data_IF_968287741975
#
_entry.id   IF_968287741975
#
_cell.length_a   1.000
_cell.length_b   1.000
_cell.length_c   1.000
_cell.angle_alpha   90.00
_cell.angle_beta   90.00
_cell.angle_gamma   90.00
#
_symmetry.space_group_name_H-M   'P 1'
#
loop_
_entity.id
_entity.type
_entity.pdbx_description
1 polymer ?
#
# COMPACT_ATOMS: atom_id res chain seq x y z
N UNK A 1 18.22 -10.53 -8.17
CA UNK A 1 18.36 -9.78 -9.10
C UNK A 1 18.71 -8.10 -8.72
N UNK A 2 18.88 -7.61 -9.69
CA UNK A 2 19.25 -6.28 -9.76
C UNK A 2 18.18 -5.18 -9.65
N UNK A 3 17.59 -4.15 -8.84
CA UNK A 3 17.04 -2.74 -9.19
C UNK A 3 17.67 -1.57 -9.75
N UNK A 4 17.26 -0.89 -10.29
CA UNK A 4 18.13 0.17 -10.74
C UNK A 4 16.85 1.36 -10.18
N UNK A 5 17.34 2.36 -9.63
CA UNK A 5 16.56 3.35 -8.86
C UNK A 5 16.13 4.89 -9.32
N UNK A 6 17.43 4.83 -10.17
CA UNK A 6 17.40 5.75 -11.05
C UNK A 6 17.52 6.97 -10.30
N UNK A 7 16.21 8.11 -10.36
CA UNK A 7 16.60 9.34 -9.83
C UNK A 7 16.00 9.47 -7.85
N UNK A 8 15.76 8.24 -7.67
CA UNK A 8 15.37 8.10 -6.61
C UNK A 8 16.39 7.64 -5.61
N UNK A 9 17.60 7.51 -6.38
CA UNK A 9 18.67 7.43 -5.51
C UNK A 9 19.78 8.64 -4.67
N UNK A 10 18.97 9.75 -5.15
CA UNK A 10 19.85 11.11 -4.04
C UNK A 10 18.59 10.79 -2.65
N UNK A 11 17.51 10.79 -3.34
CA UNK A 11 16.43 10.45 -2.05
C UNK A 11 16.57 9.50 -1.07
N UNK A 12 17.01 8.40 -1.17
CA UNK A 12 17.54 7.19 -0.43
C UNK A 12 18.90 7.65 0.53
N UNK A 13 19.83 8.15 -0.54
CA UNK A 13 21.13 8.85 0.12
C UNK A 13 20.72 9.60 1.54
N UNK A 14 19.89 10.45 0.85
CA UNK A 14 19.24 11.53 2.32
C UNK A 14 18.78 10.97 3.07
N UNK A 15 17.56 10.38 2.85
CA UNK A 15 16.66 9.46 3.96
C UNK A 15 17.35 8.77 4.25
N UNK A 16 18.63 8.12 4.02
CA UNK A 16 19.76 6.60 4.96
C UNK A 16 21.06 8.32 5.71
N UNK A 17 21.40 8.97 5.42
CA UNK A 17 22.24 9.99 6.12
C UNK A 17 20.71 10.32 7.37
N UNK A 18 19.89 11.15 7.04
CA UNK A 18 19.02 11.06 8.00
C UNK A 18 19.05 10.10 8.95
N UNK A 19 18.61 8.96 8.05
CA UNK A 19 18.41 7.99 9.65
C UNK A 19 20.05 7.30 9.77
N UNK A 20 20.92 7.82 9.87
CA UNK A 20 22.06 7.32 10.59
C UNK A 20 22.53 6.16 9.85
N UNK A 21 21.88 5.57 8.88
CA UNK A 21 22.24 4.13 8.64
C UNK A 21 22.28 4.03 7.26
N UNK A 22 22.90 2.69 6.32
CA UNK A 22 23.45 2.83 5.04
C UNK A 22 22.55 2.67 4.07
N UNK A 23 22.09 3.13 3.12
CA UNK A 23 21.18 3.40 1.73
C UNK A 23 20.57 1.69 1.72
N UNK A 24 21.70 0.99 1.77
CA UNK A 24 21.45 -0.83 0.98
C UNK A 24 20.53 -0.70 1.73
N UNK A 25 20.74 -0.52 3.48
CA UNK A 25 20.42 -1.19 5.22
C UNK A 25 18.87 -0.25 4.83
N UNK A 26 18.63 0.40 4.32
CA UNK A 26 17.65 1.74 4.42
C UNK A 26 16.77 0.56 3.52
N UNK A 27 17.07 0.70 2.19
CA UNK A 27 16.00 0.14 0.99
C UNK A 27 16.17 -1.51 1.55
N UNK A 28 15.96 -2.30 1.85
CA UNK A 28 16.27 -4.08 2.52
C UNK A 28 14.90 -3.33 3.53
N UNK A 29 15.11 -2.86 4.60
CA UNK A 29 13.87 -2.74 5.63
C UNK A 29 12.74 -2.15 4.80
N UNK A 30 13.25 -1.33 4.27
CA UNK A 30 11.28 -0.30 3.10
C UNK A 30 10.89 -1.96 2.30
N UNK A 31 11.51 -2.37 2.03
CA UNK A 31 11.23 -3.98 0.97
C UNK A 31 10.52 -4.62 1.95
N UNK A 32 11.18 -4.79 3.06
CA UNK A 32 10.77 -6.11 3.97
C UNK A 32 9.69 -5.73 4.63
N UNK A 33 9.70 -4.21 5.05
CA UNK A 33 8.02 -3.88 5.73
C UNK A 33 6.83 -3.83 4.68
N UNK A 34 6.97 -3.57 3.38
CA UNK A 34 6.07 -4.10 2.56
C UNK A 34 5.61 -5.02 2.24
N UNK A 35 6.98 -6.07 2.03
CA UNK A 35 6.39 -7.56 2.17
C UNK A 35 5.80 -8.17 3.40
N UNK A 36 6.34 -7.89 4.14
CA UNK A 36 5.37 -8.15 5.82
C UNK A 36 4.18 -7.73 6.07
N UNK A 37 3.83 -6.25 5.05
CA UNK A 37 2.55 -5.11 5.53
C UNK A 37 1.58 -6.40 4.43
N UNK A 38 1.93 -7.46 3.31
CA UNK A 38 0.84 -7.69 2.47
C UNK A 38 1.24 -9.00 3.17
N UNK A 39 2.04 -9.89 3.31
CA UNK A 39 2.08 -11.26 3.82
C UNK A 39 1.81 -10.83 5.70
N UNK A 40 0.94 -11.35 6.42
CA UNK A 40 0.45 -11.37 7.68
C UNK A 40 0.83 -12.24 8.15
N UNK A 41 1.84 -13.47 7.39
CA UNK A 41 2.20 -14.74 8.04
C UNK A 41 3.47 -14.95 7.69
N UNK A 42 4.60 -14.27 7.41
CA UNK A 42 5.87 -14.75 6.83
C UNK A 42 7.02 -14.42 7.69
N UNK A 43 7.70 -14.71 8.38
CA UNK A 43 9.54 -14.15 8.86
C UNK A 43 10.16 -13.81 7.61
N UNK A 44 10.66 -13.16 7.24
CA UNK A 44 11.41 -12.85 6.49
C UNK A 44 12.81 -12.34 7.37
N UNK A 45 13.44 -13.65 7.10
CA UNK A 45 15.09 -13.05 7.44
C UNK A 45 15.57 -12.70 6.72
N UNK A 46 16.06 -11.43 6.58
CA UNK A 46 17.35 -10.70 6.18
C UNK A 46 18.63 -10.41 6.52
N UNK A 47 19.37 -11.73 6.15
CA UNK A 47 20.65 -11.83 6.46
C UNK A 47 21.69 -10.34 5.95
N UNK A 48 22.52 -9.99 6.93
CA UNK A 48 23.49 -9.03 6.45
C UNK A 48 24.79 -9.35 6.11
N UNK A 49 24.69 -9.58 4.62
CA UNK A 49 26.27 -9.76 3.88
C UNK A 49 26.22 -8.48 3.67
N UNK A 50 27.06 -7.25 4.08
CA UNK A 50 28.08 -5.90 3.92
C UNK A 50 29.33 -6.37 4.00
N UNK A 51 30.14 -6.42 2.99
CA UNK A 51 31.51 -6.22 2.66
C UNK A 51 31.17 -4.62 2.22
N UNK A 52 31.49 -3.52 2.84
CA UNK A 52 31.42 -1.95 2.77
C UNK A 52 33.17 -1.81 2.81
N UNK A 53 33.70 -1.94 1.45
CA UNK A 53 35.02 -1.28 1.67
C UNK A 53 34.20 0.12 0.88
N UNK A 54 34.87 1.09 2.27
CA UNK A 54 34.73 2.61 1.70
C UNK A 54 35.51 3.56 0.39
N UNK A 55 34.44 4.31 -0.09
CA UNK A 55 35.14 5.73 -0.48
C UNK A 55 34.13 6.66 -0.80
N UNK A 56 34.69 7.60 0.46
CA UNK A 56 33.37 9.08 -0.22
C UNK A 56 34.03 9.41 -1.61
N UNK A 57 33.62 9.18 -2.58
CA UNK A 57 34.02 9.03 -3.74
C UNK A 57 33.03 10.39 -4.60
N UNK A 58 33.23 11.09 -5.45
CA UNK A 58 32.19 12.37 -5.99
C UNK A 58 31.12 11.64 -6.47
N UNK A 59 29.79 11.80 -6.59
CA UNK A 59 28.63 11.44 -7.05
C UNK A 59 28.83 11.42 -8.56
N UNK A 60 29.76 10.89 -9.56
CA UNK A 60 29.39 10.97 -11.02
C UNK A 60 28.74 9.78 -11.00
N UNK A 61 27.28 10.16 -11.98
CA UNK A 61 26.71 9.78 -12.63
C UNK A 61 26.47 8.17 -12.27
N UNK A 62 26.80 7.29 -10.92
CA UNK A 62 27.02 5.93 -10.84
C UNK A 62 25.55 5.46 -10.60
N UNK A 63 24.56 4.66 -11.37
CA UNK A 63 23.53 3.81 -11.30
C UNK A 63 23.65 3.27 -9.71
N UNK A 64 22.70 3.39 -9.05
CA UNK A 64 22.96 2.67 -7.65
C UNK A 64 22.03 0.79 -8.08
N UNK A 65 22.80 0.31 -8.29
CA UNK A 65 22.18 -1.10 -8.33
C UNK A 65 22.46 -1.49 -6.62
N UNK A 66 20.70 -2.13 -6.78
CA UNK A 66 20.34 -2.82 -5.02
C UNK A 66 20.27 -4.40 -5.42
N UNK A 67 20.75 -5.06 -5.11
CA UNK A 67 20.93 -6.28 -5.22
C UNK A 67 20.05 -6.96 -4.38
N UNK A 68 18.60 -7.40 -4.80
CA UNK A 68 17.56 -8.35 -4.27
C UNK A 68 17.73 -9.81 -3.85
N UNK A 69 17.93 -10.81 -3.51
CA UNK A 69 17.08 -12.23 -3.22
C UNK A 69 16.16 -11.90 -2.11
N UNK A 70 15.07 -12.40 -3.38
CA UNK A 70 13.45 -12.34 -2.98
C UNK A 70 13.53 -14.29 -2.77
N UNK A 71 12.43 -14.50 -1.83
CA UNK A 71 12.16 -15.73 -2.17
C UNK A 71 11.16 -16.02 -3.48
N UNK A 72 11.17 -17.34 -3.83
CA UNK A 72 10.55 -17.66 -5.50
C UNK A 72 8.95 -16.90 -5.26
N UNK A 73 8.61 -17.20 -4.46
CA UNK A 73 7.09 -16.70 -3.61
C UNK A 73 6.69 -15.34 -3.82
N UNK A 74 7.76 -14.65 -3.23
CA UNK A 74 7.49 -13.10 -3.67
C UNK A 74 7.81 -12.61 -4.44
N UNK A 75 9.04 -13.28 -5.29
CA UNK A 75 9.17 -12.94 -6.93
C UNK A 75 8.32 -12.83 -7.65
N UNK A 76 7.45 -14.27 -7.85
CA UNK A 76 6.29 -14.26 -8.59
C UNK A 76 5.29 -13.43 -7.77
N UNK A 77 4.81 -13.08 -6.42
CA UNK A 77 4.09 -12.04 -6.41
C UNK A 77 3.88 -10.68 -6.76
N UNK A 78 5.27 -10.32 -6.78
CA UNK A 78 5.58 -9.10 -7.25
C UNK A 78 5.60 -8.88 -8.77
N UNK A 79 5.98 -10.24 -9.52
CA UNK A 79 5.62 -10.46 -11.08
C UNK A 79 3.75 -9.83 -11.18
N UNK A 80 3.02 -10.46 -10.69
CA UNK A 80 2.07 -10.49 -11.03
C UNK A 80 1.28 -9.02 -10.67
N UNK A 81 1.43 -8.67 -9.74
CA UNK A 81 1.22 -7.39 -9.45
C UNK A 81 1.79 -6.18 -10.55
N UNK A 82 3.47 -6.38 -11.03
CA UNK A 82 3.66 -5.70 -11.74
C UNK A 82 2.93 -5.47 -13.37
N UNK A 83 2.50 -7.02 -13.41
CA UNK A 83 1.63 -7.31 -14.56
C UNK A 83 0.35 -6.94 -14.96
N UNK A 84 -0.15 -6.44 -13.11
CA UNK A 84 -1.70 -6.35 -13.22
C UNK A 84 -1.61 -4.62 -13.33
N UNK A 85 -0.39 -4.02 -12.99
CA UNK A 85 0.04 -2.58 -12.91
C UNK A 85 0.77 -2.16 -14.91
N UNK A 86 0.51 -3.08 -15.55
CA UNK A 86 1.52 -2.75 -16.76
C UNK A 86 2.69 -2.35 -16.49
N UNK A 87 4.03 -2.65 -15.46
CA UNK A 87 4.95 -2.07 -15.55
C UNK A 87 5.78 -3.44 -15.30
N UNK A 88 7.16 -3.68 -15.64
CA UNK A 88 7.97 -4.06 -15.56
C UNK A 88 8.05 -4.54 -14.00
N UNK A 89 8.78 -5.71 -13.86
CA UNK A 89 9.29 -5.82 -12.56
C UNK A 89 9.85 -5.05 -11.32
N UNK A 90 10.88 -4.90 -12.03
CA UNK A 90 12.09 -3.85 -11.53
C UNK A 90 11.38 -2.69 -11.12
N UNK A 91 10.54 -1.91 -12.12
CA UNK A 91 9.86 -0.67 -12.26
C UNK A 91 8.83 -0.92 -11.15
N UNK A 92 8.06 -1.69 -10.72
CA UNK A 92 7.46 -1.82 -9.56
C UNK A 92 7.90 -1.87 -8.92
N UNK A 93 9.06 -2.78 -8.28
CA UNK A 93 9.76 -2.29 -6.91
C UNK A 93 10.12 -1.19 -6.86
N UNK A 94 10.59 -0.12 -8.07
CA UNK A 94 11.35 0.65 -7.63
C UNK A 94 9.91 1.87 -7.01
N UNK A 95 9.03 1.52 -7.50
CA UNK A 95 7.57 2.68 -7.35
C UNK A 95 7.59 2.12 -5.91
N UNK A 96 7.50 1.20 -5.40
CA UNK A 96 7.36 0.24 -3.72
C UNK A 96 8.62 0.71 -3.31
N UNK A 97 9.49 0.77 -3.19
CA UNK A 97 10.96 1.49 -2.81
C UNK A 97 10.83 2.83 -2.45
N UNK A 98 10.29 3.71 -3.68
CA UNK A 98 10.24 5.57 -3.57
C UNK A 98 9.48 5.42 -2.32
N UNK A 99 8.12 4.67 -2.33
CA UNK A 99 6.52 4.76 -1.53
C UNK A 99 7.21 4.57 0.00
N UNK A 100 7.62 3.35 -0.04
CA UNK A 100 8.05 2.85 1.48
C UNK A 100 9.39 4.08 2.25
N UNK A 101 10.09 4.71 1.01
CA UNK A 101 10.94 5.73 1.36
C UNK A 101 10.40 6.99 1.88
N UNK A 102 9.17 7.56 1.18
CA UNK A 102 8.41 8.21 1.39
C UNK A 102 7.75 8.45 2.94
N UNK A 103 7.55 7.23 2.60
CA UNK A 103 6.89 6.62 4.39
C UNK A 103 7.82 7.07 5.63
N UNK A 104 9.09 6.24 5.08
CA UNK A 104 10.70 5.97 6.43
C UNK A 104 11.02 7.92 6.68
N UNK A 105 11.06 8.91 5.51
CA UNK A 105 11.21 10.25 5.10
C UNK A 105 10.37 11.41 6.39
N UNK A 106 8.93 10.71 5.68
CA UNK A 106 7.90 11.61 6.93
C UNK A 106 7.68 10.72 8.06
N UNK A 107 8.10 10.00 8.52
CA UNK A 107 8.71 9.51 10.15
C UNK A 107 9.53 10.14 10.59
N UNK A 108 10.95 10.33 9.97
CA UNK A 108 12.21 10.54 10.31
C UNK A 108 12.26 11.95 10.43
N UNK A 109 11.39 12.83 9.63
CA UNK A 109 11.14 13.99 9.46
C UNK A 109 10.18 14.50 10.72
N UNK A 110 9.54 13.69 11.37
CA UNK A 110 8.13 13.87 12.50
C UNK A 110 9.27 13.72 13.76
N UNK A 111 10.09 13.52 13.90
CA UNK A 111 10.80 12.97 15.44
C UNK A 111 11.60 13.94 15.86
N UNK A 112 12.47 14.83 15.36
CA UNK A 112 13.19 16.03 15.80
C UNK A 112 13.22 17.31 16.02
N UNK A 113 12.14 18.34 15.29
CA UNK A 113 12.61 19.67 15.90
C UNK A 113 11.42 20.74 14.84
N UNK A 114 10.65 20.91 15.46
CA UNK A 114 9.55 22.13 15.17
C UNK A 114 8.30 21.86 14.33
N UNK A 115 7.01 21.65 15.15
CA UNK A 115 6.04 23.20 15.61
C UNK A 115 6.09 23.61 13.94
N UNK A 116 5.36 23.08 13.21
CA UNK A 116 4.74 24.37 12.13
C UNK A 116 3.85 23.12 11.50
N UNK A 117 2.32 23.69 11.47
CA UNK A 117 1.26 23.50 9.72
C UNK A 117 1.88 21.88 9.11
N UNK A 118 1.41 20.79 9.64
CA UNK A 118 1.25 20.04 9.03
C UNK A 118 -0.29 19.26 10.15
N UNK A 119 -1.35 20.14 10.11
CA UNK A 119 -2.48 19.63 11.23
C UNK A 119 -2.78 18.32 10.97
N UNK A 120 -2.92 17.98 12.46
CA UNK A 120 -2.78 16.82 12.94
C UNK A 120 -4.54 15.58 12.55
N UNK A 121 -5.50 16.58 12.11
CA UNK A 121 -6.42 16.31 11.70
C UNK A 121 -6.89 15.94 10.28
N UNK A 122 -5.87 16.00 9.47
CA UNK A 122 -5.88 15.31 7.95
C UNK A 122 -5.45 13.75 8.22
N UNK A 123 -3.84 13.44 9.34
CA UNK A 123 -3.71 12.00 9.58
C UNK A 123 -4.63 11.15 10.25
N UNK A 124 -4.95 11.56 11.34
CA UNK A 124 -6.09 11.31 11.83
C UNK A 124 -7.96 10.60 11.33
N UNK A 125 -8.10 11.84 10.38
CA UNK A 125 -9.33 11.54 9.18
C UNK A 125 -8.94 10.75 8.27
N UNK A 126 -7.87 10.26 7.90
CA UNK A 126 -7.09 9.11 7.10
C UNK A 126 -7.34 8.06 8.00
N UNK A 127 -6.65 7.77 8.86
CA UNK A 127 -6.83 6.73 9.80
C UNK A 127 -8.14 5.88 10.23
N UNK A 128 -9.23 7.42 10.36
CA UNK A 128 -10.90 7.07 10.93
C UNK A 128 -11.60 6.35 9.76
N UNK A 129 -10.92 7.28 8.42
CA UNK A 129 -11.38 6.49 7.13
C UNK A 129 -10.62 5.00 6.77
N UNK A 130 -9.67 4.74 6.99
CA UNK A 130 -9.38 3.52 6.77
C UNK A 130 -9.51 2.53 7.66
N UNK A 131 -10.40 2.70 9.16
CA UNK A 131 -10.40 1.74 10.12
C UNK A 131 -12.50 1.80 9.59
N UNK A 132 -12.91 2.91 9.29
CA UNK A 132 -14.44 2.79 8.74
C UNK A 132 -14.38 1.63 7.36
N UNK A 133 -13.61 1.81 6.58
CA UNK A 133 -13.46 1.06 5.57
C UNK A 133 -13.38 -0.57 5.62
N UNK A 134 -12.23 -0.87 6.86
CA UNK A 134 -12.07 -2.13 7.14
C UNK A 134 -13.23 -2.72 7.76
N UNK A 135 -13.70 -1.80 8.87
CA UNK A 135 -15.55 -2.20 9.57
C UNK A 135 -16.51 -2.44 8.55
N UNK A 136 -16.66 -1.55 7.29
CA UNK A 136 -17.45 -1.96 6.36
C UNK A 136 -17.05 -3.17 5.92
N UNK A 137 -16.10 -3.45 5.61
CA UNK A 137 -15.44 -4.82 4.60
C UNK A 137 -16.14 -5.91 5.88
N UNK A 138 -16.12 -5.92 6.88
CA UNK A 138 -16.31 -6.85 7.82
C UNK A 138 -17.96 -6.98 7.73
N UNK A 139 -18.74 -6.28 7.98
CA UNK A 139 -19.69 -6.20 7.69
C UNK A 139 -20.41 -6.58 5.99
N UNK A 140 -19.74 -6.36 4.59
CA UNK A 140 -20.54 -6.83 3.97
C UNK A 140 -19.66 -8.15 3.82
N UNK A 141 -19.28 -8.73 4.63
CA UNK A 141 -18.62 -10.31 4.61
C UNK A 141 -19.59 -10.74 5.37
N UNK A 142 -20.01 -10.35 6.27
CA UNK A 142 -21.44 -11.00 7.27
C UNK A 142 -22.36 -10.71 6.32
N UNK A 143 -23.01 -9.75 5.85
CA UNK A 143 -24.32 -9.81 4.85
C UNK A 143 -24.20 -10.77 3.89
N UNK A 144 -22.85 -11.24 3.35
CA UNK A 144 -22.38 -12.16 2.02
C UNK A 144 -23.01 -13.46 2.63
N UNK A 145 -22.96 -13.94 3.75
CA UNK A 145 -22.43 -14.84 4.59
C UNK A 145 -24.53 -15.56 5.17
N UNK A 146 -24.91 -14.36 5.11
CA UNK A 146 -26.73 -14.09 5.34
C UNK A 146 -27.14 -14.54 4.32
N UNK A 147 -27.25 -14.06 3.20
CA UNK A 147 -27.41 -14.25 2.02
C UNK A 147 -27.29 -15.72 1.33
N UNK A 148 -26.39 -15.89 1.19
CA UNK A 148 -25.79 -17.67 1.41
C UNK A 148 -26.80 -18.39 1.70
N UNK A 149 -26.51 -18.07 3.18
CA UNK A 149 -27.78 -19.21 4.48
C UNK A 149 -29.01 -18.83 3.80
N UNK A 150 -29.62 -17.84 3.45
CA UNK A 150 -31.09 -17.37 3.06
C UNK A 150 -31.28 -18.56 1.57
N UNK A 151 -30.19 -18.31 0.80
CA UNK A 151 -30.39 -18.87 -0.57
C UNK A 151 -30.48 -20.40 -0.36
N UNK A 152 -29.66 -21.41 0.68
CA UNK A 152 -29.30 -22.64 0.86
C UNK A 152 -30.82 -22.87 1.25
N UNK A 153 -31.46 -22.04 2.26
CA UNK A 153 -33.27 -22.33 2.79
C UNK A 153 -33.48 -22.40 2.25
N UNK A 154 -33.26 -21.59 0.97
CA UNK A 154 -34.57 -21.63 -0.09
C UNK A 154 -35.05 -22.57 -1.16
N UNK A 155 -33.55 -22.72 -1.40
CA UNK A 155 -33.27 -23.93 -2.22
C UNK A 155 -33.27 -25.50 -1.58
N UNK A 156 -33.42 -25.68 -0.58
CA UNK A 156 -33.75 -27.04 0.41
C UNK A 156 -35.21 -26.88 0.62
N UNK A 157 -36.16 -26.15 0.61
CA UNK A 157 -37.44 -25.84 0.79
C UNK A 157 -38.39 -25.02 -0.28
N UNK A 158 -38.56 -25.00 -1.80
CA UNK A 158 -39.02 -23.83 -2.32
C UNK A 158 -40.40 -23.39 -2.31
N UNK A 159 -40.96 -24.16 -1.56
CA UNK A 159 -42.88 -23.48 -1.39
C UNK A 159 -42.80 -22.70 -0.24
N UNK A 160 -41.86 -22.62 0.72
CA UNK A 160 -41.97 -21.88 2.22
C UNK A 160 -40.96 -20.52 2.40
N UNK A 161 -41.00 -19.38 1.76
CA UNK A 161 -41.23 -18.08 2.10
C UNK A 161 -41.15 -17.95 3.25
N UNK A 162 -41.05 -18.02 4.47
CA UNK A 162 -41.64 -17.80 5.83
C UNK A 162 -41.90 -15.99 5.78
N UNK A 163 -42.89 -15.10 6.32
CA UNK A 163 -42.69 -13.86 6.21
C UNK A 163 -41.27 -13.06 6.95
N UNK A 164 -40.66 -14.17 7.78
CA UNK A 164 -39.57 -13.66 8.82
C UNK A 164 -38.55 -13.74 7.59
N UNK A 165 -37.92 -14.93 6.38
CA UNK A 165 -37.08 -14.37 5.56
C UNK A 165 -37.18 -13.02 4.78
N UNK A 166 -38.43 -12.71 4.22
CA UNK A 166 -38.44 -11.55 3.29
C UNK A 166 -38.61 -10.35 4.67
N UNK A 167 -38.97 -10.39 5.71
CA UNK A 167 -38.17 -9.46 6.31
C UNK A 167 -36.75 -8.94 6.88
N UNK A 168 -36.02 -10.37 7.02
CA UNK A 168 -34.61 -10.77 6.77
C UNK A 168 -33.69 -9.99 5.91
N UNK A 169 -34.45 -10.77 4.18
CA UNK A 169 -34.09 -10.04 3.07
C UNK A 169 -33.94 -8.05 2.79
N UNK A 170 -35.23 -7.74 3.48
CA UNK A 170 -35.47 -6.61 3.55
C UNK A 170 -34.46 -5.35 4.31
N UNK A 171 -33.93 -6.17 5.13
CA UNK A 171 -33.13 -5.79 6.24
C UNK A 171 -31.54 -5.72 5.97
N UNK A 172 -31.26 -6.94 5.01
CA UNK A 172 -29.93 -6.28 4.64
C UNK A 172 -30.10 -5.92 3.12
N UNK A 173 -31.45 -5.82 2.38
CA UNK A 173 -30.93 -4.79 1.45
C UNK A 173 -30.76 -3.73 2.07
N UNK A 174 -31.13 -3.10 2.81
CA UNK A 174 -31.09 -2.01 3.38
C UNK A 174 -29.60 -1.49 4.14
N UNK A 175 -29.08 -2.62 4.78
CA UNK A 175 -27.76 -2.33 5.05
C UNK A 175 -26.90 -2.11 3.74
N UNK A 176 -27.56 -3.27 2.54
CA UNK A 176 -26.29 -2.97 1.54
C UNK A 176 -26.60 -0.98 0.97
N UNK A 177 -27.88 -1.06 0.55
CA UNK A 177 -27.84 0.38 0.42
C UNK A 177 -26.96 1.73 1.17
N UNK A 178 -26.88 1.07 2.16
CA UNK A 178 -26.10 2.26 3.47
C UNK A 178 -24.73 2.29 3.01
N UNK A 179 -24.17 0.89 2.71
CA UNK A 179 -22.96 0.67 3.00
C UNK A 179 -22.58 1.24 1.41
N UNK A 180 -23.00 1.05 0.10
CA UNK A 180 -22.89 1.61 -1.34
C UNK A 180 -22.76 3.43 -1.12
N UNK A 181 -23.74 4.23 -0.37
CA UNK A 181 -23.92 5.24 0.05
C UNK A 181 -22.66 5.60 0.94
N UNK A 182 -22.01 5.06 1.60
CA UNK A 182 -20.49 5.42 2.32
C UNK A 182 -19.82 5.20 1.85
N UNK A 183 -19.51 4.09 0.98
CA UNK A 183 -18.34 3.43 -0.32
C UNK A 183 -18.34 4.77 -1.22
N UNK A 184 -19.91 5.42 -1.77
CA UNK A 184 -19.75 6.60 -2.82
C UNK A 184 -18.99 7.51 -1.68
N UNK A 185 -19.62 8.00 -0.54
CA UNK A 185 -18.83 9.27 -0.07
C UNK A 185 -17.32 9.18 0.30
N UNK A 186 -17.24 7.94 0.40
CA UNK A 186 -15.26 7.86 0.74
C UNK A 186 -14.74 7.93 -0.61
N UNK A 187 -15.63 8.05 -1.79
CA UNK A 187 -14.75 7.87 -3.00
C UNK A 187 -14.44 9.06 -3.50
N UNK A 188 -15.87 9.58 -3.14
CA UNK A 188 -16.15 11.97 -3.54
C UNK A 188 -14.45 12.49 -2.87
N UNK A 189 -14.41 11.80 -1.67
CA UNK A 189 -13.83 12.65 -0.38
C UNK A 189 -12.24 12.31 -0.91
N UNK A 190 -11.82 10.87 -1.50
CA UNK A 190 -10.86 10.63 -1.92
C UNK A 190 -10.50 11.21 -3.66
N UNK A 191 -11.54 11.77 -4.20
CA UNK A 191 -10.91 12.16 -5.86
C UNK A 191 -10.16 13.24 -5.93
N UNK A 192 -10.17 14.07 -4.70
CA UNK A 192 -8.94 15.35 -4.84
C UNK A 192 -8.13 15.25 -4.70
N UNK A 193 -7.14 13.72 -3.86
CA UNK A 193 -6.03 13.18 -3.69
C UNK A 193 -5.62 12.29 -4.81
N UNK A 194 -6.77 11.82 -5.08
CA UNK A 194 -6.29 10.78 -6.72
C UNK A 194 -6.10 12.33 -7.80
N UNK A 195 -6.43 12.63 -8.00
CA UNK A 195 -6.57 14.05 -8.79
C UNK A 195 -4.95 14.84 -8.61
N UNK A 196 -4.55 15.10 -7.42
CA UNK A 196 -3.51 16.02 -7.36
C UNK A 196 -2.48 15.08 -7.46
N UNK A 197 -2.49 13.05 -7.45
CA UNK A 197 -1.41 12.77 -7.48
C UNK A 197 -1.39 12.41 -9.22
N UNK A 198 -2.65 12.13 -9.88
CA UNK A 198 -2.29 12.33 -11.19
C UNK A 198 -1.61 13.32 -11.65
N UNK A 199 -2.06 14.72 -11.48
CA UNK A 199 -1.16 16.21 -11.77
C UNK A 199 0.70 16.23 -11.60
N UNK A 200 0.46 15.44 -10.48
CA UNK A 200 2.28 15.37 -10.36
C UNK A 200 2.92 14.21 -10.79
N UNK A 201 2.02 13.22 -11.28
CA UNK A 201 2.78 12.10 -12.39
C UNK A 201 2.72 12.58 -13.43
N UNK A 202 2.00 13.67 -14.05
CA UNK A 202 2.08 14.08 -15.59
C UNK A 202 2.85 15.11 -15.56
N UNK A 203 2.97 16.32 -14.71
CA UNK A 203 4.27 17.05 -14.81
C UNK A 203 5.95 16.20 -14.76
N UNK A 204 5.89 15.33 -14.14
CA UNK A 204 7.19 14.48 -14.45
C UNK A 204 7.95 14.07 -15.55
N UNK A 205 6.16 13.56 -16.42
CA UNK A 205 6.49 12.97 -17.85
C UNK A 205 6.83 13.96 -18.55
N UNK A 206 6.50 15.09 -18.35
CA UNK A 206 6.45 16.65 -19.32
C UNK A 206 7.69 16.91 -19.09
N UNK A 207 8.41 17.15 -17.99
CA UNK A 207 9.50 17.15 -17.61
C UNK A 207 10.47 16.38 -18.11
N UNK A 208 10.57 15.18 -18.78
CA UNK A 208 11.31 14.64 -19.14
C UNK A 208 11.21 13.73 -20.89
N UNK A 209 10.64 14.90 -21.52
CA UNK A 209 11.00 15.08 -23.11
C UNK A 209 11.35 16.31 -23.05
#
# INVERSE_FOLDING_TARGET
MSVDLGPLKARLYEAAHRAGICPSVLARKAIAALLDATTSQSGVEVSPAVRAAGERGKHDGKVLEVRLKLREEDARRASECARVEGLSRSEYLGVLVGEAMQGVAKRAGASTNRSGLGSPGRAMALAGMREALVGSTAQIAALGRNVNQIARSLNGNPGAISKQNLETLAAVAGRVDRHVDLAGAVLLALRPVVAARRAIRGARDDARG
#
